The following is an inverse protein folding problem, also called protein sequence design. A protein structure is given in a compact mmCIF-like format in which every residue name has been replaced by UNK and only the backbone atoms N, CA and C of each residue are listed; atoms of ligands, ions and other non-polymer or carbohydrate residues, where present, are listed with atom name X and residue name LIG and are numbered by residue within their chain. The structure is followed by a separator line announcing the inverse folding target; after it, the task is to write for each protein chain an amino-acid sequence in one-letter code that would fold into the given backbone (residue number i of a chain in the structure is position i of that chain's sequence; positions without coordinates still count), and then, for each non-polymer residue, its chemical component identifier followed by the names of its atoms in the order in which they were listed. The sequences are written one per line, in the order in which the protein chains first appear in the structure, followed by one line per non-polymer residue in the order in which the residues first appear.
data_IF_680743671726
#
_entry.id   IF_680743671726
#
_cell.length_a   1.000
_cell.length_b   1.000
_cell.length_c   1.000
_cell.angle_alpha   90.00
_cell.angle_beta   90.00
_cell.angle_gamma   90.00
#
_symmetry.space_group_name_H-M   'P 1'
#
loop_
_entity.id
_entity.type
_entity.pdbx_description
1 polymer ?
#
# COMPACT_ATOMS: atom_id res chain seq x y z
N UNK A 1 33.71 -26.55 34.89
CA UNK A 1 32.84 -26.33 34.29
C UNK A 1 32.97 -24.73 33.93
N UNK A 2 33.62 -24.28 33.04
CA UNK A 2 33.89 -22.67 32.61
C UNK A 2 32.54 -22.09 31.99
N UNK A 3 31.98 -21.55 32.93
CA UNK A 3 30.79 -20.54 32.52
C UNK A 3 31.55 -19.19 32.19
N UNK A 4 31.29 -19.15 30.77
CA UNK A 4 31.50 -18.01 30.23
C UNK A 4 30.85 -16.72 30.15
N UNK A 5 31.08 -15.77 31.64
CA UNK A 5 30.12 -14.70 32.08
C UNK A 5 30.38 -13.90 31.60
N UNK A 6 29.81 -13.19 30.45
CA UNK A 6 30.00 -12.38 29.68
C UNK A 6 29.75 -11.20 30.83
N UNK A 7 30.77 -10.21 31.04
CA UNK A 7 30.15 -9.28 32.16
C UNK A 7 28.72 -8.45 32.05
N UNK A 8 28.26 -8.08 31.99
CA UNK A 8 26.93 -7.21 32.20
C UNK A 8 25.52 -7.91 31.58
N UNK A 9 25.89 -9.01 32.28
CA UNK A 9 24.27 -10.22 32.08
C UNK A 9 24.04 -10.20 33.47
N UNK A 10 22.62 -9.84 33.50
CA UNK A 10 22.03 -10.09 34.49
C UNK A 10 21.41 -11.59 34.88
N UNK A 11 21.36 -11.99 35.82
CA UNK A 11 20.80 -13.29 35.59
C UNK A 11 19.70 -13.61 36.58
N UNK A 12 18.68 -13.64 36.70
CA UNK A 12 17.29 -13.30 37.35
C UNK A 12 16.68 -14.83 37.31
N UNK A 13 15.80 -15.79 38.34
CA UNK A 13 15.21 -16.81 38.29
C UNK A 13 13.81 -16.58 37.63
N UNK A 14 13.38 -15.30 37.45
CA UNK A 14 11.72 -14.79 36.98
C UNK A 14 11.76 -13.51 36.64
N UNK A 15 11.39 -13.22 35.98
CA UNK A 15 11.06 -11.74 35.20
C UNK A 15 9.74 -11.35 34.78
N UNK A 16 8.59 -10.17 35.01
CA UNK A 16 7.79 -10.44 34.12
C UNK A 16 7.79 -8.89 33.00
N UNK A 17 7.62 -9.64 31.86
CA UNK A 17 7.17 -8.71 30.20
C UNK A 17 6.44 -7.90 30.05
N UNK A 18 6.39 -6.78 30.23
CA UNK A 18 5.16 -5.85 29.51
C UNK A 18 5.61 -5.42 28.24
N UNK A 19 5.03 -5.88 27.17
CA UNK A 19 5.76 -5.49 25.69
C UNK A 19 4.16 -4.27 25.00
N UNK A 20 5.09 -3.64 25.15
CA UNK A 20 3.42 -2.76 24.23
C UNK A 20 3.71 -2.78 22.52
N UNK A 21 3.06 -3.31 21.98
CA UNK A 21 3.00 -2.99 20.14
C UNK A 21 1.78 -1.95 19.72
N UNK A 22 1.93 -1.29 18.87
CA UNK A 22 1.24 -0.36 18.48
C UNK A 22 0.62 -0.63 16.87
N UNK A 23 -0.20 -0.49 16.74
CA UNK A 23 -0.53 -0.50 15.22
C UNK A 23 0.10 1.08 14.81
N UNK A 24 0.34 0.72 13.30
CA UNK A 24 0.67 2.46 12.79
C UNK A 24 -0.29 3.06 12.62
N UNK A 25 -1.13 2.56 11.86
CA UNK A 25 -2.76 3.15 11.41
C UNK A 25 -4.06 2.29 12.68
N UNK A 26 -5.26 3.25 12.86
CA UNK A 26 -6.14 2.70 13.03
C UNK A 26 -6.73 1.50 12.69
N UNK A 27 -6.76 0.29 13.17
CA UNK A 27 -7.06 -1.28 12.73
C UNK A 27 -8.12 -2.05 13.90
N UNK A 28 -7.59 -3.28 13.69
CA UNK A 28 -8.49 -4.06 15.14
C UNK A 28 -7.15 -5.06 15.96
N UNK A 29 -7.59 -5.04 16.98
CA UNK A 29 -7.10 -6.12 17.53
C UNK A 29 -8.12 -7.22 17.68
N UNK A 30 -6.88 -8.66 17.35
CA UNK A 30 -8.10 -10.03 17.27
C UNK A 30 -7.83 -10.56 18.56
N UNK A 31 -7.29 -10.21 19.88
CA UNK A 31 -7.22 -10.63 20.68
C UNK A 31 -7.77 -10.41 22.12
N UNK A 32 -8.46 -10.93 22.73
CA UNK A 32 -9.03 -10.07 24.08
C UNK A 32 -8.35 -10.27 25.08
N UNK A 33 -8.42 -9.29 25.96
CA UNK A 33 -7.55 -9.44 27.60
C UNK A 33 -7.64 -10.56 28.25
N UNK A 34 -6.45 -11.41 28.57
CA UNK A 34 -6.18 -12.48 29.07
C UNK A 34 -6.38 -14.00 27.90
N UNK A 35 -6.31 -13.14 26.87
CA UNK A 35 -6.04 -14.77 25.94
C UNK A 35 -4.31 -15.12 25.33
N UNK A 36 -4.69 -16.36 26.10
CA UNK A 36 -3.24 -17.03 25.97
C UNK A 36 -2.77 -16.74 24.75
N UNK A 37 -1.25 -16.13 24.05
CA UNK A 37 -0.72 -16.15 22.90
C UNK A 37 0.24 -16.94 22.44
N UNK A 38 0.79 -17.70 21.66
CA UNK A 38 1.72 -17.73 20.77
C UNK A 38 3.23 -16.51 19.87
N UNK A 39 3.97 -16.66 20.32
CA UNK A 39 4.68 -15.99 19.46
C UNK A 39 4.70 -15.65 18.38
N UNK A 40 4.10 -16.38 17.79
CA UNK A 40 3.69 -16.09 15.96
C UNK A 40 2.23 -15.38 15.97
N UNK A 41 1.26 -15.83 16.47
CA UNK A 41 0.01 -15.35 17.23
C UNK A 41 -0.22 -13.70 16.95
N UNK A 42 -1.02 -13.19 15.59
CA UNK A 42 -1.51 -11.81 15.09
C UNK A 42 -2.61 -11.64 16.02
N UNK A 43 -1.93 -10.76 17.06
CA UNK A 43 -2.65 -10.04 18.20
C UNK A 43 -3.28 -8.56 17.31
N UNK A 44 -2.63 -7.85 16.10
CA UNK A 44 -3.99 -7.21 15.69
C UNK A 44 -3.23 -7.08 14.12
N UNK A 45 -4.53 -6.20 13.32
CA UNK A 45 -3.80 -5.78 11.89
C UNK A 45 -4.66 -4.30 11.32
N UNK A 46 -3.70 -4.36 10.21
CA UNK A 46 -4.35 -3.06 9.57
C UNK A 46 -4.07 -3.25 8.40
N UNK A 47 -5.25 -2.43 7.46
CA UNK A 47 -4.51 -2.33 6.30
C UNK A 47 -4.05 -0.55 6.13
N UNK A 48 -2.63 -0.61 4.95
CA UNK A 48 -1.84 0.67 4.73
C UNK A 48 -2.39 0.85 3.52
N UNK A 49 -2.51 2.23 3.50
CA UNK A 49 -2.87 2.79 2.16
C UNK A 49 -1.61 2.41 0.69
N UNK A 50 -1.99 1.71 -0.28
CA UNK A 50 -1.28 1.74 -1.35
C UNK A 50 -0.66 3.17 -1.44
N UNK A 51 1.08 3.02 -2.05
CA UNK A 51 1.56 3.93 -2.62
C UNK A 51 0.91 4.66 -4.01
N UNK A 52 1.17 6.04 -3.92
CA UNK A 52 -0.10 6.80 -5.07
C UNK A 52 1.08 6.70 -6.28
N UNK A 53 1.10 6.67 -7.93
CA UNK A 53 1.64 6.72 -8.75
C UNK A 53 1.12 7.66 -9.59
N UNK A 54 2.10 8.88 -10.17
CA UNK A 54 1.46 10.49 -10.45
C UNK A 54 2.07 9.75 -12.11
N UNK A 55 0.85 9.86 -12.92
CA UNK A 55 1.25 9.47 -14.56
C UNK A 55 0.89 10.77 -15.22
N UNK A 56 1.54 11.23 -15.62
CA UNK A 56 1.30 12.94 -17.04
C UNK A 56 0.91 12.08 -18.22
N UNK A 57 -0.29 12.06 -17.96
CA UNK A 57 -0.83 11.85 -19.05
C UNK A 57 -0.73 13.18 -20.27
N UNK A 58 -1.47 14.23 -19.97
CA UNK A 58 -1.02 15.08 -21.08
C UNK A 58 0.24 14.82 -22.05
N UNK A 59 1.23 14.97 -21.13
CA UNK A 59 2.75 14.94 -21.91
C UNK A 59 2.71 13.67 -22.64
N UNK A 60 2.28 12.18 -21.96
CA UNK A 60 2.42 11.13 -22.50
C UNK A 60 1.83 11.02 -24.15
N UNK A 61 0.67 11.38 -23.73
CA UNK A 61 -0.11 11.26 -24.94
C UNK A 61 0.07 12.37 -26.17
N UNK A 62 0.83 13.29 -25.69
CA UNK A 62 0.60 15.17 -26.85
C UNK A 62 -0.56 15.31 -26.73
N UNK A 63 -1.66 15.60 -25.74
CA UNK A 63 -2.48 16.38 -25.40
C UNK A 63 -2.58 17.40 -24.42
N UNK A 64 -4.20 18.37 -24.77
CA UNK A 64 -3.84 19.59 -23.70
C UNK A 64 -4.34 18.40 -22.50
N UNK A 65 -4.25 19.22 -21.06
CA UNK A 65 -4.80 19.06 -19.97
C UNK A 65 -6.68 19.16 -20.08
N UNK A 66 -7.08 19.69 -20.73
CA UNK A 66 -8.35 19.34 -20.59
C UNK A 66 -9.26 18.27 -21.22
N UNK A 67 -7.93 17.80 -22.19
CA UNK A 67 -8.49 16.56 -22.76
C UNK A 67 -8.32 15.58 -22.30
N UNK A 68 -7.67 15.22 -21.44
CA UNK A 68 -6.98 14.46 -21.04
C UNK A 68 -8.82 13.39 -20.21
N UNK A 69 -8.95 13.63 -19.52
CA UNK A 69 -10.68 12.92 -19.20
C UNK A 69 -11.09 12.28 -20.95
N UNK A 70 -10.99 13.38 -21.69
CA UNK A 70 -11.94 12.61 -22.95
C UNK A 70 -11.04 11.46 -23.42
N UNK A 71 -9.63 11.33 -23.34
CA UNK A 71 -9.09 10.24 -23.80
C UNK A 71 -8.99 9.07 -22.87
N UNK A 72 -9.67 9.38 -21.56
CA UNK A 72 -9.45 7.91 -20.63
C UNK A 72 -10.12 6.69 -21.11
N UNK A 73 -9.90 5.90 -21.27
CA UNK A 73 -10.54 4.60 -21.31
C UNK A 73 -11.26 4.18 -19.79
N UNK A 74 -10.86 4.59 -19.04
CA UNK A 74 -11.08 4.21 -17.53
C UNK A 74 -11.16 5.33 -16.78
N UNK A 75 -12.18 5.17 -15.82
CA UNK A 75 -13.13 6.03 -15.36
C UNK A 75 -12.30 5.79 -13.56
N UNK A 76 -12.54 7.27 -12.94
CA UNK A 76 -12.31 7.00 -11.34
C UNK A 76 -13.06 6.35 -10.40
N UNK A 77 -12.40 5.34 -9.72
CA UNK A 77 -12.73 4.30 -9.15
C UNK A 77 -12.72 2.78 -9.82
N UNK A 78 -12.16 2.67 -11.04
CA UNK A 78 -11.90 1.75 -11.65
C UNK A 78 -10.34 0.77 -11.51
N UNK A 79 -10.58 -0.11 -11.34
CA UNK A 79 -9.21 -1.51 -11.14
C UNK A 79 -8.82 -1.18 -12.87
N UNK A 80 -7.58 -1.43 -12.44
CA UNK A 80 -6.62 -1.25 -14.17
C UNK A 80 -5.38 -2.28 -13.51
N UNK A 81 -4.65 -3.12 -14.01
CA UNK A 81 -3.72 -4.08 -14.43
C UNK A 81 -2.36 -3.34 -14.84
N UNK A 82 -0.77 -3.51 -13.99
CA UNK A 82 0.02 -3.12 -15.08
C UNK A 82 0.15 -3.60 -16.31
N UNK A 83 0.71 -2.17 -17.04
CA UNK A 83 0.54 -2.66 -18.66
C UNK A 83 -0.85 -2.72 -19.59
N UNK A 84 -2.11 -2.74 -18.78
CA UNK A 84 -3.35 -2.62 -19.31
C UNK A 84 -3.44 -0.58 -19.71
N UNK A 85 -4.47 -0.93 -20.86
CA UNK A 85 -4.24 0.92 -21.17
C UNK A 85 -5.21 1.44 -20.67
N UNK A 86 -4.83 2.66 -20.10
CA UNK A 86 -5.23 3.63 -18.91
C UNK A 86 -5.98 4.82 -19.96
N UNK A 87 -5.29 5.04 -21.31
CA UNK A 87 -6.11 6.48 -21.89
C UNK A 87 -5.63 6.05 -23.32
N UNK A 88 -6.09 6.57 -24.43
CA UNK A 88 -6.06 7.02 -25.91
C UNK A 88 -6.08 8.37 -26.22
N UNK A 89 -4.84 8.42 -26.84
CA UNK A 89 -5.28 10.28 -27.62
C UNK A 89 -6.01 9.88 -28.81
N UNK A 90 -6.96 10.96 -29.39
CA UNK A 90 -7.14 10.98 -30.32
C UNK A 90 -7.14 11.79 -31.47
N UNK A 91 -6.15 10.68 -32.31
CA UNK A 91 -5.24 11.16 -33.37
C UNK A 91 -6.09 11.74 -34.74
N UNK A 92 -5.50 12.83 -35.67
CA UNK A 92 -5.96 13.30 -36.17
C UNK A 92 -6.71 12.33 -37.41
N UNK A 93 -7.40 12.19 -37.93
CA UNK A 93 -8.31 11.43 -38.59
C UNK A 93 -8.84 9.65 -38.19
N UNK A 94 -8.16 9.56 -36.92
CA UNK A 94 -7.68 8.26 -36.81
C UNK A 94 -6.19 7.43 -36.57
N UNK A 95 -5.65 8.65 -37.55
CA UNK A 95 -4.10 7.91 -37.64
C UNK A 95 -3.26 8.67 -36.50
N UNK A 96 -2.26 7.98 -36.20
CA UNK A 96 -1.67 8.16 -34.74
C UNK A 96 -1.99 8.86 -33.69
N UNK A 97 -2.91 7.54 -32.98
CA UNK A 97 -3.06 6.72 -31.75
C UNK A 97 -1.85 6.55 -30.61
N UNK A 98 -1.57 7.48 -29.83
CA UNK A 98 -1.10 7.10 -28.45
C UNK A 98 -1.33 6.25 -27.72
N UNK A 99 -0.87 5.64 -26.90
CA UNK A 99 -1.63 4.65 -26.18
C UNK A 99 -0.73 4.99 -24.62
N UNK A 100 -1.49 4.74 -23.72
CA UNK A 100 -1.00 5.21 -22.17
C UNK A 100 -1.57 4.00 -21.70
N UNK A 101 -0.36 2.93 -21.09
CA UNK A 101 -0.08 1.60 -20.21
C UNK A 101 -0.42 2.68 -19.06
N UNK A 102 -0.82 1.58 -18.09
CA UNK A 102 -1.08 1.44 -16.48
C UNK A 102 0.95 0.86 -15.52
N UNK A 103 1.26 1.70 -15.01
CA UNK A 103 2.60 1.73 -14.53
C UNK A 103 2.51 0.69 -13.49
N UNK A 104 1.12 0.69 -13.00
CA UNK A 104 1.05 -0.60 -11.55
C UNK A 104 -0.36 -1.47 -11.71
N UNK A 105 -1.07 -2.27 -10.80
CA UNK A 105 -2.05 -3.00 -10.31
C UNK A 105 -2.21 -1.48 -9.18
N UNK A 106 -3.49 -1.13 -9.41
CA UNK A 106 -4.28 -0.75 -8.71
C UNK A 106 -5.54 0.12 -9.22
N UNK A 107 -6.23 1.32 -8.94
CA UNK A 107 -7.38 1.99 -8.87
C UNK A 107 -7.21 3.32 -9.46
N UNK A 108 -7.77 3.70 -10.71
CA UNK A 108 -7.92 5.44 -10.53
C UNK A 108 -8.57 6.06 -9.82
N UNK A 109 -7.76 6.66 -8.95
CA UNK A 109 -7.87 7.58 -7.83
C UNK A 109 -8.48 8.99 -8.27
N UNK A 110 -8.06 9.80 -9.28
CA UNK A 110 -8.41 10.82 -10.07
C UNK A 110 -7.89 11.18 -11.15
N UNK A 111 -8.53 12.00 -12.01
CA UNK A 111 -8.35 12.37 -12.99
C UNK A 111 -8.34 14.11 -13.30
N UNK A 112 -7.07 14.11 -13.37
CA UNK A 112 -7.09 16.35 -13.41
C UNK A 112 -6.78 16.77 -14.52
N UNK A 113 -8.42 17.59 -15.17
CA UNK A 113 -8.34 18.19 -16.49
C UNK A 113 -7.40 19.65 -15.94
N UNK A 114 -7.01 19.86 -14.70
CA UNK A 114 -6.30 21.34 -14.90
C UNK A 114 -4.96 20.99 -14.99
N UNK A 115 -3.71 19.83 -14.34
CA UNK A 115 -2.67 19.19 -14.51
C UNK A 115 -2.66 18.16 -15.85
N UNK A 116 -3.46 17.88 -16.32
CA UNK A 116 -3.25 16.36 -17.05
C UNK A 116 -2.70 15.66 -16.40
N UNK A 117 -2.56 15.17 -15.03
CA UNK A 117 -2.14 13.87 -14.31
C UNK A 117 -3.34 13.11 -13.61
N UNK A 118 -3.23 11.82 -14.19
CA UNK A 118 -3.87 10.38 -13.29
C UNK A 118 -2.87 10.37 -12.52
N UNK A 119 -3.93 9.91 -11.47
CA UNK A 119 -3.57 9.63 -10.07
C UNK A 119 -4.02 8.00 -10.16
N UNK A 120 -2.92 7.18 -9.38
CA UNK A 120 -3.19 5.68 -9.73
C UNK A 120 -2.62 5.25 -8.38
N UNK A 121 -3.72 4.24 -7.65
CA UNK A 121 -3.30 4.32 -5.93
C UNK A 121 -3.64 2.62 -6.39
N UNK A 122 -1.90 1.80 -5.46
CA UNK A 122 -1.58 0.48 -5.47
C UNK A 122 -2.75 0.21 -4.58
N UNK A 123 -3.28 -1.29 -4.70
CA UNK A 123 -4.03 -1.66 -3.41
C UNK A 123 -3.29 -1.68 -1.95
N UNK A 124 -4.08 -1.74 -1.30
CA UNK A 124 -4.13 -1.81 0.30
C UNK A 124 -3.01 -2.82 0.88
N UNK A 125 -1.94 -2.78 1.76
CA UNK A 125 -0.92 -3.34 2.33
C UNK A 125 -1.51 -4.19 3.65
N UNK A 126 -1.83 -5.46 4.00
CA UNK A 126 -2.34 -5.85 5.25
C UNK A 126 -0.76 -5.85 5.75
N UNK A 127 -1.11 -5.15 7.04
CA UNK A 127 -0.06 -5.46 8.19
C UNK A 127 -0.31 -6.04 9.54
N UNK A 128 0.08 -7.06 10.56
CA UNK A 128 -0.10 -7.60 11.03
C UNK A 128 0.96 -7.33 12.44
N UNK A 129 0.61 -7.23 13.30
CA UNK A 129 1.88 -7.70 14.92
C UNK A 129 1.35 -9.17 15.32
N UNK A 130 2.41 -9.63 14.93
CA UNK A 130 2.45 -10.46 15.83
C UNK A 130 2.67 -10.34 17.33
N UNK A 131 2.52 -11.25 18.40
CA UNK A 131 2.96 -11.23 19.59
C UNK A 131 4.12 -11.74 20.40
N UNK A 132 4.92 -12.01 19.24
CA UNK A 132 6.41 -11.75 19.05
C UNK A 132 7.36 -12.85 20.57
N UNK A 133 6.30 -12.65 21.74
CA UNK A 133 6.78 -13.60 22.86
C UNK A 133 5.39 -14.44 23.43
N UNK A 134 5.87 -15.69 23.92
CA UNK A 134 4.30 -16.46 24.73
C UNK A 134 4.16 -15.76 25.46
N UNK A 135 2.69 -15.61 26.12
CA UNK A 135 2.16 -14.71 27.12
C UNK A 135 0.70 -14.76 27.39
N UNK A 136 -0.22 -14.01 28.32
CA UNK A 136 -1.30 -13.78 28.41
C UNK A 136 -1.81 -12.07 28.28
#
# INVERSE_FOLDING_TARGET
MSSAYVPGLKVTDHTELKIERRLPLKGKVVVAKGDTVSWDTVVANTFLPGSVELVNAAAKLGISPEEVPQAMLKSEGDQVSKGEILARSKGFWGLFRSNLASPINGTVESVSEVSGLIVLRAPSVPVEINAYVNGV
#
